data_IF_321480599743
#
_entry.id   IF_321480599743
#
_cell.length_a   1.000
_cell.length_b   1.000
_cell.length_c   1.000
_cell.angle_alpha   90.00
_cell.angle_beta   90.00
_cell.angle_gamma   90.00
#
_symmetry.space_group_name_H-M   'P 1'
#
loop_
_entity.id
_entity.type
_entity.pdbx_description
1 polymer ?
#
# COMPACT_ATOMS: atom_id res chain seq x y z
N UNK A 1 -49.07 58.35 -6.45
CA UNK A 1 -49.24 56.84 -7.63
C UNK A 1 -48.16 56.97 -9.00
N UNK A 2 -48.15 57.69 -9.60
CA UNK A 2 -47.17 58.37 -10.65
C UNK A 2 -45.73 57.74 -10.33
N UNK A 3 -45.25 57.98 -9.23
CA UNK A 3 -43.74 58.26 -8.92
C UNK A 3 -42.94 56.98 -8.27
N UNK A 4 -44.11 55.69 -7.92
CA UNK A 4 -43.53 54.84 -7.64
C UNK A 4 -43.56 53.60 -9.43
N UNK A 5 -44.22 53.64 -10.28
CA UNK A 5 -44.26 53.25 -11.12
C UNK A 5 -43.31 53.35 -12.09
N UNK A 6 -42.43 53.94 -11.98
CA UNK A 6 -41.04 54.62 -12.65
C UNK A 6 -39.57 54.05 -12.45
N UNK A 7 -39.76 54.27 -10.93
CA UNK A 7 -38.34 52.77 -10.55
C UNK A 7 -38.38 51.56 -10.44
N UNK A 8 -39.76 51.37 -10.97
CA UNK A 8 -39.89 49.45 -10.97
C UNK A 8 -39.35 49.11 -12.49
N UNK A 9 -39.22 49.97 -13.72
CA UNK A 9 -38.96 49.61 -14.36
C UNK A 9 -37.35 49.53 -15.16
N UNK A 10 -36.06 50.31 -14.44
CA UNK A 10 -34.91 50.56 -14.17
C UNK A 10 -34.30 49.33 -14.07
N UNK A 11 -35.02 48.62 -12.69
CA UNK A 11 -34.37 47.35 -11.79
C UNK A 11 -34.84 46.02 -12.68
N UNK A 12 -35.61 46.13 -13.78
CA UNK A 12 -36.27 45.14 -14.68
C UNK A 12 -35.20 44.47 -15.36
N UNK A 13 -34.40 45.70 -16.23
CA UNK A 13 -33.52 45.44 -17.30
C UNK A 13 -32.25 45.68 -16.91
N UNK A 14 -32.13 45.12 -16.08
CA UNK A 14 -30.42 44.39 -15.62
C UNK A 14 -30.41 43.05 -14.76
N UNK A 15 -31.44 42.59 -15.43
CA UNK A 15 -31.13 40.64 -15.16
C UNK A 15 -31.26 40.00 -17.18
N UNK A 16 -29.93 40.64 -17.64
CA UNK A 16 -29.27 40.02 -18.77
C UNK A 16 -28.32 39.12 -17.82
N UNK A 17 -28.79 38.11 -17.61
CA UNK A 17 -28.49 36.75 -17.20
C UNK A 17 -27.17 36.66 -18.19
N UNK A 18 -26.14 36.79 -17.85
CA UNK A 18 -24.99 36.57 -18.99
C UNK A 18 -24.71 34.75 -18.96
N UNK A 19 -25.32 33.68 -19.90
CA UNK A 19 -25.10 32.48 -20.02
C UNK A 19 -23.35 33.04 -20.03
N UNK A 20 -22.69 32.30 -18.75
CA UNK A 20 -21.67 32.20 -18.96
C UNK A 20 -21.42 31.20 -20.25
N UNK A 21 -21.06 30.95 -20.95
CA UNK A 21 -20.33 29.84 -21.82
C UNK A 21 -18.67 29.23 -20.87
N UNK A 22 -19.60 28.31 -20.17
CA UNK A 22 -18.32 27.20 -19.42
C UNK A 22 -16.98 27.04 -20.35
N UNK A 23 -16.19 27.97 -19.74
CA UNK A 23 -14.99 27.89 -20.86
C UNK A 23 -14.53 26.20 -20.47
N UNK A 24 -14.49 25.17 -21.23
CA UNK A 24 -14.29 23.70 -21.39
C UNK A 24 -12.61 24.15 -20.47
N UNK A 25 -12.70 23.60 -19.48
CA UNK A 25 -10.82 23.28 -19.21
C UNK A 25 -10.09 22.30 -19.89
N UNK A 26 -8.87 23.54 -20.35
CA UNK A 26 -7.85 22.77 -20.81
C UNK A 26 -6.65 22.42 -20.11
N UNK A 27 -5.64 21.70 -20.83
CA UNK A 27 -4.03 21.89 -20.70
C UNK A 27 -3.75 23.41 -20.38
N UNK A 28 -4.13 23.92 -21.26
CA UNK A 28 -3.35 25.35 -20.95
C UNK A 28 -3.99 25.79 -19.83
N UNK A 29 -5.12 26.17 -19.73
CA UNK A 29 -5.76 26.38 -18.54
C UNK A 29 -5.45 26.25 -17.32
N UNK A 30 -5.34 24.80 -17.01
CA UNK A 30 -4.64 24.30 -16.01
C UNK A 30 -3.40 24.71 -15.38
N UNK A 31 -2.58 24.86 -16.71
CA UNK A 31 -1.36 25.37 -16.46
C UNK A 31 -1.40 27.06 -15.92
N UNK A 32 -2.18 27.94 -16.53
CA UNK A 32 -2.31 29.26 -15.94
C UNK A 32 -3.11 29.39 -14.60
N UNK A 33 -3.63 28.44 -14.52
CA UNK A 33 -4.63 28.30 -12.90
C UNK A 33 -2.86 28.23 -12.14
N UNK A 34 -2.19 26.99 -12.27
CA UNK A 34 -1.06 26.72 -11.78
C UNK A 34 -0.27 28.01 -11.70
N UNK A 35 0.54 28.05 -13.08
CA UNK A 35 1.00 29.05 -12.71
C UNK A 35 1.08 31.01 -11.94
N UNK A 36 -0.73 31.34 -11.96
CA UNK A 36 -1.24 32.05 -11.26
C UNK A 36 -0.94 31.62 -9.31
N UNK A 37 -0.52 30.98 -9.31
CA UNK A 37 -0.41 30.50 -7.73
C UNK A 37 -1.24 29.59 -7.00
N UNK A 38 -2.77 29.21 -7.65
CA UNK A 38 -3.95 28.27 -7.26
C UNK A 38 -3.35 27.16 -6.09
N UNK A 39 -3.94 26.80 -5.17
CA UNK A 39 -3.37 25.59 -4.75
C UNK A 39 -3.79 24.39 -5.62
N UNK A 40 -3.17 23.22 -5.23
CA UNK A 40 -3.64 21.93 -6.25
C UNK A 40 -4.55 22.12 -5.91
N UNK A 41 -5.62 21.84 -4.09
CA UNK A 41 -6.57 21.24 -3.90
C UNK A 41 -7.94 21.76 -4.96
N UNK A 42 -7.79 23.45 -5.12
CA UNK A 42 -8.61 24.14 -5.70
C UNK A 42 -8.83 24.15 -6.59
N UNK A 43 -7.07 23.54 -7.70
CA UNK A 43 -8.01 23.09 -9.43
C UNK A 43 -7.75 21.50 -9.39
N UNK A 44 -7.92 20.87 -8.32
CA UNK A 44 -8.26 19.52 -8.72
C UNK A 44 -9.73 19.54 -8.76
N UNK A 45 -10.22 20.32 -7.70
CA UNK A 45 -11.69 20.27 -7.41
C UNK A 45 -12.41 20.99 -8.85
N UNK A 46 -11.58 22.14 -9.37
CA UNK A 46 -12.11 22.73 -10.99
C UNK A 46 -12.01 21.63 -12.08
N UNK A 47 -11.24 20.85 -11.93
CA UNK A 47 -10.75 19.37 -13.04
C UNK A 47 -12.05 18.70 -12.34
N UNK A 48 -12.56 18.20 -11.71
CA UNK A 48 -13.28 17.50 -11.03
C UNK A 48 -15.09 18.15 -11.03
N UNK A 49 -15.09 19.00 -11.31
CA UNK A 49 -16.35 19.56 -10.98
C UNK A 49 -16.71 20.30 -13.10
N UNK A 50 -15.51 20.90 -13.52
CA UNK A 50 -15.99 21.28 -14.80
C UNK A 50 -16.22 20.54 -16.30
N UNK A 51 -16.46 20.97 -17.03
CA UNK A 51 -16.22 20.16 -18.05
C UNK A 51 -15.13 20.15 -18.81
N UNK A 52 -14.39 19.62 -18.78
CA UNK A 52 -12.69 19.65 -19.34
C UNK A 52 -12.27 18.27 -20.55
N UNK A 53 -11.52 19.08 -21.57
CA UNK A 53 -11.35 18.30 -22.11
C UNK A 53 -9.37 18.92 -22.51
N UNK A 54 -8.63 17.20 -21.83
CA UNK A 54 -7.21 17.12 -21.69
C UNK A 54 -6.93 16.00 -22.68
N UNK A 55 -6.13 16.52 -23.35
CA UNK A 55 -5.09 15.75 -24.06
C UNK A 55 -3.84 15.32 -22.92
N UNK A 56 -3.38 13.85 -23.14
CA UNK A 56 -3.15 13.24 -22.01
C UNK A 56 -2.44 12.09 -22.49
N UNK A 57 -1.70 12.14 -23.67
CA UNK A 57 -0.80 11.48 -24.27
C UNK A 57 0.55 11.66 -23.11
N UNK A 58 1.82 10.51 -23.47
CA UNK A 58 3.11 10.46 -22.86
C UNK A 58 3.32 11.59 -23.13
N UNK A 59 4.00 13.12 -23.88
CA UNK A 59 4.61 13.82 -24.46
C UNK A 59 3.56 14.98 -23.50
N UNK A 60 2.29 14.93 -24.31
CA UNK A 60 1.32 16.13 -22.54
C UNK A 60 1.67 15.98 -21.45
N UNK A 61 1.78 15.19 -20.94
CA UNK A 61 1.86 14.63 -19.47
C UNK A 61 3.58 14.82 -18.74
N UNK A 62 4.28 14.84 -19.56
CA UNK A 62 5.36 15.19 -19.53
C UNK A 62 5.91 16.79 -19.72
N UNK A 63 5.18 17.67 -21.03
CA UNK A 63 5.00 18.58 -21.04
C UNK A 63 3.98 19.64 -19.63
N UNK A 64 3.23 18.96 -19.32
CA UNK A 64 2.29 19.52 -18.15
C UNK A 64 3.10 19.37 -16.24
N UNK A 65 4.14 18.50 -16.73
CA UNK A 65 4.77 18.19 -15.64
C UNK A 65 6.26 19.42 -15.57
N UNK A 66 6.77 19.52 -16.47
CA UNK A 66 7.66 20.35 -16.99
C UNK A 66 7.37 21.88 -17.19
N UNK A 67 6.19 21.97 -17.09
CA UNK A 67 5.01 23.53 -16.87
C UNK A 67 4.74 23.55 -15.17
N UNK A 68 4.97 22.42 -14.17
CA UNK A 68 4.88 22.70 -12.95
C UNK A 68 3.38 22.25 -12.41
N UNK A 69 2.45 21.83 -13.44
CA UNK A 69 1.73 20.86 -13.11
C UNK A 69 1.93 19.67 -12.12
N UNK A 70 1.15 19.47 -10.98
CA UNK A 70 1.80 18.35 -10.12
C UNK A 70 0.97 17.19 -10.79
N UNK A 71 1.33 15.92 -10.17
CA UNK A 71 1.10 14.55 -10.54
C UNK A 71 -0.36 14.24 -9.82
N UNK A 72 -1.05 14.94 -8.77
CA UNK A 72 -1.78 15.31 -8.07
C UNK A 72 -3.36 15.88 -8.74
N UNK A 73 -2.69 16.67 -9.85
CA UNK A 73 -3.71 17.31 -10.45
C UNK A 73 -3.76 16.84 -12.29
N UNK A 74 -2.64 16.29 -12.58
CA UNK A 74 -3.09 14.89 -13.43
C UNK A 74 -3.09 14.33 -13.66
N UNK A 75 -3.35 13.12 -12.30
CA UNK A 75 -4.33 12.05 -11.89
C UNK A 75 -5.63 12.52 -11.64
N UNK A 76 -5.70 13.59 -10.97
CA UNK A 76 -7.51 14.18 -11.31
C UNK A 76 -7.86 14.69 -13.15
N UNK A 77 -6.95 15.19 -13.47
CA UNK A 77 -7.59 15.24 -15.00
C UNK A 77 -7.77 14.16 -15.96
N UNK A 78 -6.70 13.07 -15.60
CA UNK A 78 -7.09 11.39 -16.17
C UNK A 78 -8.35 11.04 -15.63
N UNK A 79 -8.84 11.42 -14.56
CA UNK A 79 -9.52 10.31 -13.84
C UNK A 79 -10.76 11.23 -14.18
N UNK A 80 -11.03 12.21 -14.46
CA UNK A 80 -12.21 12.84 -15.19
C UNK A 80 -12.07 13.26 -17.06
N UNK A 81 -11.41 12.54 -17.79
CA UNK A 81 -11.05 12.10 -18.72
C UNK A 81 -12.05 10.36 -19.11
N UNK A 82 -11.94 9.46 -17.91
CA UNK A 82 -12.72 8.35 -17.87
C UNK A 82 -14.21 8.60 -18.64
N UNK A 83 -14.58 7.39 -19.34
CA UNK A 83 -15.88 7.62 -19.66
C UNK A 83 -16.49 7.05 -18.60
N UNK A 84 -17.87 7.82 -17.80
CA UNK A 84 -18.41 6.98 -17.05
C UNK A 84 -19.45 6.43 -16.93
N UNK A 85 -19.77 5.03 -16.22
CA UNK A 85 -20.91 4.27 -16.71
C UNK A 85 -22.32 4.23 -16.69
N UNK A 86 -22.99 4.37 -17.62
CA UNK A 86 -24.68 4.71 -17.41
C UNK A 86 -25.04 3.85 -16.59
N UNK A 87 -26.08 4.14 -16.04
CA UNK A 87 -27.28 3.16 -14.81
C UNK A 87 -28.04 2.72 -15.49
N UNK A 88 -28.17 0.64 -14.48
CA UNK A 88 -28.99 0.14 -15.40
C UNK A 88 -30.04 -0.45 -14.15
N UNK A 89 -31.31 0.13 -15.24
CA UNK A 89 -32.42 -0.39 -14.44
C UNK A 89 -33.00 -2.10 -14.73
N UNK A 90 -33.78 -2.57 -13.64
CA UNK A 90 -34.74 -3.69 -13.23
C UNK A 90 -34.12 -4.98 -14.04
N UNK A 91 -34.71 -5.89 -13.18
CA UNK A 91 -35.12 -7.32 -13.40
C UNK A 91 -34.39 -8.61 -13.64
N UNK A 92 -34.95 -9.12 -12.13
CA UNK A 92 -35.28 -10.60 -12.26
C UNK A 92 -34.47 -12.00 -12.76
N UNK A 93 -34.31 -12.86 -11.56
CA UNK A 93 -34.25 -14.52 -11.84
C UNK A 93 -34.80 -14.96 -12.46
N UNK A 94 -34.36 -16.81 -12.82
CA UNK A 94 -33.23 -17.74 -12.45
C UNK A 94 -33.38 -18.62 -13.59
N UNK A 95 -31.58 -18.94 -13.48
CA UNK A 95 -31.53 -20.73 -13.98
C UNK A 95 -31.32 -21.61 -14.73
N UNK A 96 -30.31 -21.70 -15.22
CA UNK A 96 -29.62 -23.29 -15.14
C UNK A 96 -28.61 -23.46 -16.41
N UNK A 97 -27.34 -23.70 -15.62
CA UNK A 97 -26.15 -24.80 -16.08
C UNK A 97 -25.21 -24.66 -17.59
N UNK A 98 -24.86 -25.85 -17.47
CA UNK A 98 -23.33 -25.30 -17.81
C UNK A 98 -22.46 -25.61 -19.28
N UNK A 99 -21.83 -24.71 -19.66
CA UNK A 99 -20.71 -25.08 -21.24
C UNK A 99 -19.77 -24.19 -20.53
N UNK A 100 -18.41 -24.94 -20.78
CA UNK A 100 -17.24 -24.51 -20.81
C UNK A 100 -17.22 -24.61 -22.72
N UNK A 101 -16.10 -23.81 -22.88
CA UNK A 101 -14.91 -24.24 -23.43
C UNK A 101 -13.66 -23.14 -23.26
N UNK A 102 -11.84 -23.53 -22.94
CA UNK A 102 -10.97 -23.12 -22.61
C UNK A 102 -10.92 -21.70 -23.72
N UNK A 103 -10.00 -20.40 -23.41
CA UNK A 103 -9.31 -19.96 -24.05
C UNK A 103 -8.47 -18.46 -23.11
N UNK A 104 -7.70 -18.26 -22.52
CA UNK A 104 -7.48 -16.98 -22.29
C UNK A 104 -7.83 -15.69 -22.20
N UNK A 105 -7.64 -15.52 -20.55
CA UNK A 105 -6.78 -14.49 -20.08
C UNK A 105 -6.52 -14.45 -18.80
N UNK A 106 -4.79 -14.65 -18.14
CA UNK A 106 -4.50 -14.97 -16.76
C UNK A 106 -4.55 -13.13 -16.78
N UNK A 107 -5.68 -13.20 -15.68
CA UNK A 107 -5.50 -13.01 -14.32
C UNK A 107 -5.57 -13.31 -13.42
N UNK A 108 -5.27 -13.32 -12.24
CA UNK A 108 -5.23 -13.48 -11.50
C UNK A 108 -6.80 -14.28 -10.22
N UNK A 109 -6.94 -15.29 -10.08
CA UNK A 109 -8.53 -15.53 -9.34
C UNK A 109 -8.63 -14.38 -8.19
N UNK A 110 -9.67 -13.34 -9.03
CA UNK A 110 -10.51 -11.97 -8.34
C UNK A 110 -11.42 -12.66 -8.03
N UNK A 111 -11.82 -14.06 -7.60
CA UNK A 111 -13.21 -13.80 -7.01
C UNK A 111 -13.32 -13.35 -5.49
N UNK A 112 -13.03 -12.32 -5.60
CA UNK A 112 -13.53 -12.03 -4.19
C UNK A 112 -14.36 -11.44 -3.81
N UNK A 113 -14.83 -12.20 -2.32
CA UNK A 113 -16.83 -12.28 -2.12
C UNK A 113 -16.61 -11.02 -1.62
N UNK A 114 -17.49 -10.10 -2.18
CA UNK A 114 -17.84 -8.50 -1.67
C UNK A 114 -18.82 -9.24 0.10
N UNK A 115 -18.58 -8.78 0.62
CA UNK A 115 -19.02 -8.74 1.93
C UNK A 115 -20.50 -7.99 1.67
N UNK A 116 -21.03 -8.91 2.52
CA UNK A 116 -23.09 -8.61 2.70
C UNK A 116 -23.35 -7.76 3.75
N UNK A 117 -22.47 -7.80 4.79
CA UNK A 117 -22.88 -7.48 6.29
C UNK A 117 -21.44 -6.93 7.05
N UNK A 118 -21.45 -5.97 7.83
CA UNK A 118 -20.01 -5.46 8.92
C UNK A 118 -19.79 -7.29 9.57
N UNK A 119 -20.59 -7.97 9.90
CA UNK A 119 -20.02 -9.31 10.16
C UNK A 119 -19.58 -10.37 9.21
N UNK A 120 -19.48 -10.18 7.74
CA UNK A 120 -19.61 -10.89 6.65
C UNK A 120 -17.89 -10.40 6.32
N UNK A 121 -17.89 -9.15 6.24
CA UNK A 121 -16.52 -8.11 6.48
C UNK A 121 -15.48 -9.03 7.09
N UNK A 122 -15.72 -8.58 8.26
CA UNK A 122 -15.07 -9.47 9.29
C UNK A 122 -14.43 -10.46 9.70
N UNK A 123 -15.20 -11.71 9.54
CA UNK A 123 -15.37 -13.32 9.05
C UNK A 123 -14.33 -13.18 7.64
N UNK A 124 -14.56 -12.68 6.59
CA UNK A 124 -13.85 -12.71 5.79
C UNK A 124 -12.31 -12.04 5.53
N UNK A 125 -11.81 -11.40 6.58
CA UNK A 125 -10.91 -10.35 6.72
C UNK A 125 -9.82 -11.90 7.69
N UNK A 126 -10.81 -12.15 8.78
CA UNK A 126 -10.30 -13.49 9.57
C UNK A 126 -10.06 -14.31 8.65
N UNK A 127 -10.95 -14.99 7.73
CA UNK A 127 -10.51 -16.02 7.26
C UNK A 127 -8.97 -16.15 6.77
N UNK A 128 -8.96 -14.67 5.96
CA UNK A 128 -7.56 -14.33 5.03
C UNK A 128 -6.37 -14.84 5.78
N UNK A 129 -6.64 -13.46 6.90
CA UNK A 129 -5.36 -13.49 7.77
C UNK A 129 -4.96 -14.02 8.75
N UNK A 130 -5.92 -14.73 9.51
CA UNK A 130 -5.89 -14.95 11.06
C UNK A 130 -5.76 -16.49 10.73
N UNK A 131 -4.90 -16.86 12.10
CA UNK A 131 -3.75 -18.02 12.05
C UNK A 131 -2.68 -18.15 11.04
N UNK A 132 -2.87 -17.10 9.77
CA UNK A 132 -2.28 -17.78 8.21
C UNK A 132 -1.10 -17.33 8.42
N UNK A 133 0.01 -17.60 7.21
CA UNK A 133 1.59 -17.27 7.21
C UNK A 133 1.05 -16.09 5.65
N UNK A 134 1.67 -15.00 6.21
CA UNK A 134 1.62 -14.07 5.25
C UNK A 134 3.58 -13.74 4.71
N UNK A 135 2.82 -13.11 3.74
CA UNK A 135 5.09 -12.49 3.27
C UNK A 135 5.31 -10.95 3.03
N UNK A 136 6.43 -10.82 3.50
CA UNK A 136 6.47 -9.48 3.77
C UNK A 136 6.91 -9.20 2.20
N UNK A 137 5.85 -8.01 1.49
CA UNK A 137 6.16 -7.75 0.02
C UNK A 137 7.15 -6.23 0.02
N UNK A 138 7.32 -5.83 0.94
CA UNK A 138 8.52 -4.66 1.39
C UNK A 138 9.65 -5.22 1.55
N UNK A 139 10.76 -4.26 1.29
CA UNK A 139 11.92 -4.29 2.50
C UNK A 139 12.52 -3.02 3.79
N UNK A 140 12.83 -3.07 4.41
CA UNK A 140 13.01 -2.33 5.23
C UNK A 140 12.06 -2.67 6.50
N UNK A 141 10.91 -3.41 6.31
CA UNK A 141 10.54 -3.49 7.70
C UNK A 141 11.33 -4.03 8.83
N UNK A 142 11.42 -3.65 9.96
CA UNK A 142 12.17 -4.12 10.73
C UNK A 142 10.94 -5.19 12.03
N UNK A 143 11.93 -6.28 12.28
CA UNK A 143 11.00 -7.39 13.18
C UNK A 143 12.04 -7.39 14.95
N UNK A 144 11.38 -6.76 15.38
CA UNK A 144 11.96 -6.96 17.18
C UNK A 144 12.01 -8.34 18.06
N UNK A 145 13.21 -8.10 19.25
CA UNK A 145 12.83 -9.71 19.88
C UNK A 145 11.21 -9.13 20.90
N UNK A 146 10.89 -10.30 21.01
CA UNK A 146 9.98 -10.19 22.08
C UNK A 146 9.98 -10.41 23.38
N UNK A 147 9.80 -9.39 23.82
CA UNK A 147 9.41 -8.95 25.16
C UNK A 147 8.76 -9.53 26.11
N UNK A 148 9.11 -9.79 27.73
CA UNK A 148 7.90 -10.27 28.38
C UNK A 148 7.00 -8.80 28.86
N UNK A 149 6.01 -9.32 28.91
CA UNK A 149 4.80 -7.82 29.21
C UNK A 149 5.39 -7.62 31.22
N UNK A 150 5.95 -6.52 31.42
CA UNK A 150 6.21 -5.89 32.60
C UNK A 150 5.06 -6.12 34.11
N UNK A 151 3.62 -6.10 33.69
CA UNK A 151 2.68 -6.80 34.90
C UNK A 151 1.34 -7.63 34.42
N UNK A 152 0.97 -7.65 33.44
CA UNK A 152 0.12 -8.91 33.26
C UNK A 152 -0.26 -8.84 31.64
N UNK A 153 0.22 -9.78 30.80
CA UNK A 153 -0.46 -9.95 29.44
C UNK A 153 0.55 -10.98 28.81
N UNK A 154 0.10 -11.79 27.44
CA UNK A 154 1.15 -11.70 26.41
C UNK A 154 2.14 -11.00 25.91
N UNK A 155 3.50 -11.73 26.30
CA UNK A 155 4.43 -11.00 25.80
C UNK A 155 4.40 -10.27 24.34
N UNK A 156 5.00 -9.48 24.02
CA UNK A 156 4.80 -9.22 22.79
C UNK A 156 6.44 -8.70 21.90
N UNK A 157 6.55 -8.64 20.76
CA UNK A 157 7.22 -8.19 20.06
C UNK A 157 7.41 -6.50 20.79
N UNK A 158 8.33 -5.86 20.64
CA UNK A 158 8.79 -4.53 21.33
C UNK A 158 9.07 -3.35 20.44
N UNK A 159 8.29 -4.15 19.23
CA UNK A 159 8.46 -3.01 17.88
C UNK A 159 6.69 -3.20 17.39
N UNK A 160 6.59 -1.41 17.00
CA UNK A 160 5.31 -1.37 16.63
C UNK A 160 5.20 -0.59 15.29
N UNK A 161 4.86 -1.11 14.06
CA UNK A 161 4.79 -0.41 12.82
C UNK A 161 3.28 0.08 12.84
N UNK A 162 2.95 1.42 12.13
CA UNK A 162 1.56 2.54 12.18
C UNK A 162 2.01 2.35 10.57
N UNK A 163 0.73 1.99 10.03
CA UNK A 163 0.53 2.44 8.69
C UNK A 163 -1.19 3.71 8.98
N UNK A 164 -1.05 4.45 8.11
CA UNK A 164 -2.20 5.42 8.01
C UNK A 164 -2.34 5.14 6.81
N UNK A 165 -3.63 5.00 6.41
CA UNK A 165 -4.73 4.59 4.87
C UNK A 165 -4.94 6.22 4.68
N UNK A 166 -4.95 6.56 3.19
CA UNK A 166 -5.25 7.59 2.82
C UNK A 166 -6.52 8.62 3.55
N UNK A 167 -7.36 7.60 4.02
CA UNK A 167 -8.77 8.78 4.77
C UNK A 167 -8.39 9.07 6.12
N UNK A 168 -7.22 8.28 6.43
CA UNK A 168 -6.78 9.23 8.49
C UNK A 168 -5.72 9.87 8.17
N UNK A 169 -5.45 11.15 8.78
CA UNK A 169 -4.35 12.14 8.72
C UNK A 169 -3.55 11.12 10.03
N UNK A 170 -2.60 11.86 8.96
CA UNK A 170 -1.31 11.00 10.21
C UNK A 170 -0.91 12.47 11.14
N UNK A 171 -1.27 11.26 12.57
CA UNK A 171 -1.04 12.28 13.65
C UNK A 171 0.39 12.76 13.64
N UNK A 172 0.49 14.42 14.51
CA UNK A 172 1.59 14.76 15.01
C UNK A 172 2.18 13.99 16.39
N UNK A 173 1.73 12.97 17.11
CA UNK A 173 2.14 12.46 17.95
C UNK A 173 1.66 10.70 17.72
N UNK A 174 2.52 9.65 18.30
CA UNK A 174 1.86 8.40 18.59
C UNK A 174 0.83 8.54 19.28
N UNK A 175 -0.10 7.89 19.32
CA UNK A 175 -1.81 7.51 20.19
C UNK A 175 -1.06 7.23 21.37
N UNK A 176 -0.70 7.39 22.56
CA UNK A 176 -0.47 6.59 23.99
C UNK A 176 -1.85 7.24 24.32
N UNK A 177 -2.56 7.80 24.41
CA UNK A 177 -3.84 8.12 25.41
C UNK A 177 -4.57 9.37 24.70
N UNK A 178 -6.26 9.32 24.63
CA UNK A 178 -6.89 10.29 24.82
C UNK A 178 -6.35 11.68 24.88
N UNK A 179 -6.09 11.75 26.44
CA UNK A 179 -5.19 13.10 26.19
C UNK A 179 -4.18 13.52 26.19
N UNK A 180 -3.72 12.81 24.50
CA UNK A 180 -2.26 13.69 24.15
C UNK A 180 -1.33 14.10 24.64
N UNK A 181 -1.02 14.10 26.10
CA UNK A 181 0.14 14.66 27.07
C UNK A 181 1.53 13.88 26.83
N UNK A 182 1.42 12.51 26.47
CA UNK A 182 2.94 11.86 26.45
C UNK A 182 2.97 10.66 25.47
N UNK A 183 3.57 11.14 24.22
CA UNK A 183 3.60 9.73 22.96
C UNK A 183 4.58 10.67 22.18
N UNK A 184 6.20 9.82 21.77
CA UNK A 184 6.82 10.42 20.59
C UNK A 184 6.02 10.74 19.51
N UNK A 185 7.23 11.95 18.62
CA UNK A 185 6.42 12.49 17.58
C UNK A 185 6.46 12.28 16.88
N UNK A 186 5.42 11.73 15.63
CA UNK A 186 5.55 10.86 14.63
C UNK A 186 7.09 11.14 13.46
N UNK A 187 7.09 12.28 13.20
CA UNK A 187 8.65 12.66 12.76
C UNK A 187 9.93 12.63 13.68
N UNK A 188 10.06 11.56 14.95
CA UNK A 188 11.07 11.30 15.55
C UNK A 188 10.83 9.64 15.83
N UNK A 189 9.81 9.08 14.64
CA UNK A 189 9.25 7.45 14.71
C UNK A 189 10.21 7.36 13.18
N UNK A 190 11.08 5.83 13.29
CA UNK A 190 11.65 5.93 12.20
C UNK A 190 10.83 5.50 10.63
N UNK A 191 10.89 5.74 9.58
CA UNK A 191 10.16 5.61 8.68
C UNK A 191 10.51 4.88 7.72
N UNK A 192 9.38 4.15 7.05
CA UNK A 192 9.58 2.91 5.96
C UNK A 192 9.03 3.59 4.96
N UNK A 193 7.51 4.56 4.53
CA UNK A 193 7.56 5.09 3.41
C UNK A 193 6.79 6.22 3.94
N UNK A 194 6.14 7.07 2.78
CA UNK A 194 5.67 8.51 3.28
C UNK A 194 4.55 7.84 4.48
N UNK A 195 3.55 7.19 4.59
CA UNK A 195 2.62 6.86 5.66
C UNK A 195 3.07 5.65 6.86
N UNK A 196 4.10 5.28 6.76
CA UNK A 196 4.19 4.01 7.35
C UNK A 196 5.34 4.24 8.44
N UNK A 197 5.23 4.40 9.75
CA UNK A 197 6.43 4.37 10.46
C UNK A 197 6.45 3.44 11.77
N UNK A 198 7.78 2.81 12.36
CA UNK A 198 8.34 2.34 13.09
C UNK A 198 8.51 3.04 14.33
N UNK A 199 7.65 2.62 15.93
CA UNK A 199 7.95 2.62 17.17
C UNK A 199 8.77 1.79 17.70
N UNK A 200 10.17 2.11 18.08
CA UNK A 200 10.87 1.23 18.41
C UNK A 200 11.22 1.78 20.09
N UNK A 201 10.62 0.37 20.97
CA UNK A 201 11.89 0.83 22.03
C UNK A 201 13.25 0.79 22.33
N UNK A 202 13.56 1.42 23.30
CA UNK A 202 15.17 1.55 23.06
C UNK A 202 15.65 1.03 23.67
N UNK A 203 16.70 0.30 22.89
CA UNK A 203 17.67 -0.94 23.42
C UNK A 203 17.00 -2.07 23.11
N UNK A 204 16.30 -2.40 22.05
CA UNK A 204 15.21 -3.05 21.39
C UNK A 204 16.15 -4.01 20.46
N UNK A 205 16.74 -5.15 20.27
CA UNK A 205 17.21 -5.64 19.38
C UNK A 205 16.34 -5.45 18.16
N UNK A 206 16.57 -5.59 17.12
CA UNK A 206 15.81 -6.06 15.80
C UNK A 206 16.86 -6.29 14.75
N UNK A 207 15.96 -6.77 14.09
CA UNK A 207 16.79 -7.34 12.85
C UNK A 207 15.92 -7.08 11.25
N UNK A 208 16.69 -6.86 10.15
CA UNK A 208 15.45 -6.46 9.12
C UNK A 208 14.90 -7.52 8.14
N UNK A 209 13.61 -7.51 7.62
CA UNK A 209 13.14 -8.61 6.87
C UNK A 209 12.81 -7.72 5.46
N UNK A 210 13.42 -9.33 4.78
CA UNK A 210 13.45 -9.05 3.48
C UNK A 210 12.26 -8.97 2.75
N UNK A 211 12.35 -8.28 1.54
CA UNK A 211 10.58 -8.57 0.27
C UNK A 211 10.89 -10.64 0.10
N UNK A 212 10.22 -10.62 0.24
CA UNK A 212 9.58 -12.56 0.09
C UNK A 212 9.56 -13.20 1.70
N UNK A 213 10.02 -12.31 2.53
CA UNK A 213 10.13 -13.35 3.69
C UNK A 213 8.76 -13.83 4.52
N UNK A 214 8.14 -15.05 4.68
CA UNK A 214 7.32 -15.55 5.17
C UNK A 214 7.28 -14.90 6.86
N UNK A 215 6.32 -14.60 7.15
CA UNK A 215 6.03 -14.02 8.77
C UNK A 215 4.27 -15.15 9.07
N UNK A 216 4.18 -15.40 10.24
CA UNK A 216 3.28 -16.29 11.06
C UNK A 216 2.49 -15.15 11.59
N UNK A 217 0.73 -14.96 11.16
CA UNK A 217 0.30 -14.42 12.15
C UNK A 217 -0.20 -15.04 13.36
N UNK A 218 0.39 -14.16 14.53
CA UNK A 218 0.20 -14.99 15.47
C UNK A 218 -1.16 -14.22 16.38
N UNK A 219 -2.14 -13.50 16.49
CA UNK A 219 -3.19 -12.99 16.76
C UNK A 219 -3.19 -11.93 15.27
N UNK A 220 -4.55 -11.58 14.91
CA UNK A 220 -5.39 -10.76 14.36
C UNK A 220 -6.59 -10.22 14.77
N UNK A 221 -6.62 -8.86 14.99
CA UNK A 221 -7.16 -7.85 15.20
C UNK A 221 -7.99 -7.52 14.29
N UNK A 222 -9.55 -6.77 14.25
CA UNK A 222 -10.16 -5.65 13.75
C UNK A 222 -11.14 -5.17 14.86
N UNK A 223 -10.57 -3.97 15.12
CA UNK A 223 -10.44 -2.66 15.91
C UNK A 223 -11.72 -1.85 14.91
N UNK A 224 -12.14 -1.17 15.53
CA UNK A 224 -13.05 0.15 15.30
C UNK A 224 -12.34 1.29 14.69
N UNK A 225 -11.22 1.67 14.59
CA UNK A 225 -10.30 2.66 13.64
C UNK A 225 -9.51 1.39 13.48
N UNK A 226 -9.03 0.73 13.33
CA UNK A 226 -7.28 -0.06 12.53
C UNK A 226 -7.76 -1.39 12.44
N UNK A 227 -6.94 -2.19 11.71
CA UNK A 227 -6.54 -3.53 11.80
C UNK A 227 -4.90 -3.82 12.20
N UNK A 228 -4.99 -5.00 13.28
CA UNK A 228 -3.83 -5.49 13.52
C UNK A 228 -3.43 -6.78 13.39
N UNK A 229 -2.07 -6.72 12.95
CA UNK A 229 -1.65 -8.25 13.01
C UNK A 229 -0.28 -8.00 14.32
N UNK A 230 -0.69 -9.12 14.63
CA UNK A 230 0.59 -9.89 15.32
C UNK A 230 1.65 -10.80 14.77
N UNK A 231 2.65 -10.89 14.38
CA UNK A 231 3.61 -11.10 13.56
C UNK A 231 4.75 -11.98 14.38
N UNK A 232 5.22 -13.05 13.61
CA UNK A 232 6.69 -13.91 14.21
C UNK A 232 7.44 -14.12 13.08
N UNK A 233 8.35 -14.18 12.74
CA UNK A 233 9.23 -14.51 11.93
C UNK A 233 9.39 -15.54 11.86
N UNK A 234 9.39 -16.23 10.69
CA UNK A 234 9.82 -18.03 10.54
C UNK A 234 11.17 -18.68 10.69
N UNK A 235 11.69 -17.46 10.26
CA UNK A 235 13.64 -17.69 9.58
C UNK A 235 14.11 -18.05 11.35
N UNK A 236 14.89 -18.92 11.11
CA UNK A 236 15.76 -19.21 12.32
C UNK A 236 17.10 -18.28 12.42
N UNK A 237 17.35 -17.90 10.67
CA UNK A 237 18.57 -17.27 10.96
C UNK A 237 18.39 -15.55 11.75
N UNK A 238 17.55 -15.24 11.99
CA UNK A 238 17.23 -13.72 12.93
C UNK A 238 17.35 -14.49 14.56
N UNK A 239 17.67 -15.56 14.36
CA UNK A 239 18.17 -15.82 16.19
C UNK A 239 19.81 -15.76 16.17
N UNK A 240 20.23 -15.84 15.33
CA UNK A 240 21.51 -15.10 15.42
C UNK A 240 21.95 -13.54 16.25
N UNK A 241 21.04 -12.83 15.55
CA UNK A 241 21.09 -11.46 16.14
C UNK A 241 20.38 -11.31 17.51
N UNK A 242 19.93 -12.41 17.95
CA UNK A 242 20.09 -12.75 19.54
C UNK A 242 21.41 -12.61 20.61
N UNK A 243 21.39 -11.12 21.17
CA UNK A 243 22.34 -11.38 22.32
C UNK A 243 21.68 -12.00 23.27
N UNK A 244 21.68 -12.96 23.38
CA UNK A 244 21.09 -14.53 24.28
C UNK A 244 21.73 -14.27 25.98
N UNK A 245 22.32 -13.27 26.22
CA UNK A 245 22.94 -12.89 27.59
C UNK A 245 22.35 -11.32 28.20
N UNK A 246 21.26 -10.55 27.12
CA UNK A 246 20.40 -9.74 26.70
C UNK A 246 18.93 -9.89 26.70
N UNK A 247 19.07 -10.91 26.28
CA UNK A 247 17.61 -11.68 26.01
C UNK A 247 16.65 -12.27 26.48
N UNK A 248 15.57 -11.88 26.28
CA UNK A 248 14.30 -12.52 27.48
C UNK A 248 14.06 -14.00 27.18
N UNK A 249 14.03 -14.54 28.23
CA UNK A 249 14.14 -15.77 28.45
C UNK A 249 12.79 -15.98 29.13
N UNK A 250 11.54 -16.88 28.28
CA UNK A 250 10.67 -17.81 28.57
C UNK A 250 10.77 -19.00 29.53
N UNK A 251 10.44 -19.20 30.53
CA UNK A 251 10.52 -20.62 31.18
C UNK A 251 8.98 -21.13 31.29
N UNK A 252 9.20 -21.77 30.58
CA UNK A 252 7.69 -22.82 30.89
C UNK A 252 7.84 -23.74 31.69
N UNK A 253 6.92 -23.58 33.17
CA UNK A 253 6.79 -25.13 33.71
C UNK A 253 5.61 -25.54 33.79
N UNK A 254 6.12 -26.86 33.27
CA UNK A 254 5.09 -28.18 33.73
C UNK A 254 4.82 -29.07 34.53
N UNK A 255 4.17 -28.97 35.44
CA UNK A 255 3.91 -30.44 36.37
C UNK A 255 3.38 -31.71 36.23
N UNK A 256 4.34 -32.64 35.77
CA UNK A 256 3.44 -33.96 35.06
C UNK A 256 3.68 -34.94 36.25
N UNK A 257 2.74 -36.10 36.99
CA UNK A 257 2.93 -37.10 37.72
C UNK A 257 3.97 -36.91 38.84
N UNK A 258 3.90 -35.45 39.64
CA UNK A 258 4.47 -35.01 40.78
C UNK A 258 6.24 -34.36 40.32
N UNK A 259 6.31 -34.74 39.05
CA UNK A 259 7.87 -33.91 38.38
C UNK A 259 7.75 -32.70 38.04
N UNK A 260 8.14 -31.46 38.23
CA UNK A 260 8.35 -30.52 37.69
C UNK A 260 9.84 -30.05 36.72
N UNK A 261 8.92 -30.01 35.21
CA UNK A 261 9.89 -29.98 34.19
C UNK A 261 9.72 -28.37 34.10
N UNK A 262 10.77 -27.79 34.13
CA UNK A 262 11.26 -26.22 33.18
C UNK A 262 11.59 -26.49 31.90
N UNK A 263 11.29 -25.74 30.92
CA UNK A 263 12.05 -25.55 29.50
C UNK A 263 11.66 -23.82 29.59
N UNK A 264 13.30 -23.55 29.53
CA UNK A 264 13.70 -21.99 28.93
C UNK A 264 13.98 -22.11 27.65
N UNK A 265 12.99 -20.89 27.05
CA UNK A 265 13.10 -20.76 25.55
C UNK A 265 13.60 -19.43 25.68
N UNK A 266 14.31 -19.02 24.10
CA UNK A 266 14.85 -17.80 24.37
C UNK A 266 13.46 -17.13 23.03
N UNK A 267 13.07 -15.91 23.16
CA UNK A 267 12.38 -15.08 22.36
C UNK A 267 12.50 -15.12 21.22
N UNK A 268 11.42 -15.43 19.95
CA UNK A 268 11.84 -14.89 18.98
C UNK A 268 11.49 -13.76 18.66
N UNK A 269 11.84 -13.61 16.88
CA UNK A 269 11.70 -11.97 16.28
C UNK A 269 10.26 -11.85 15.85
N UNK A 270 9.74 -10.90 15.98
CA UNK A 270 8.50 -10.52 15.73
C UNK A 270 8.01 -8.64 14.96
N UNK A 271 6.84 -8.26 14.80
CA UNK A 271 6.43 -7.04 14.68
C UNK A 271 4.87 -6.96 15.07
N UNK A 272 4.49 -6.34 15.89
CA UNK A 272 2.79 -5.57 15.64
C UNK A 272 2.82 -4.64 14.52
N UNK A 273 2.06 -4.79 13.57
CA UNK A 273 1.52 -4.07 12.30
C UNK A 273 0.29 -3.33 12.55
N UNK A 274 0.10 -2.15 12.61
CA UNK A 274 -1.41 -1.30 13.19
C UNK A 274 -1.61 -0.40 11.47
N UNK A 275 -3.12 -0.98 10.87
CA UNK A 275 -3.56 -0.23 9.92
C UNK A 275 -4.36 0.39 10.40
N UNK A 276 -4.43 2.15 9.84
CA UNK A 276 -5.07 2.49 10.27
C UNK A 276 -6.58 2.95 9.95
N UNK A 277 -7.32 3.28 9.26
CA UNK A 277 -8.18 3.26 8.49
C UNK A 277 -9.95 4.55 9.04
N UNK A 278 -10.24 5.18 8.14
CA UNK A 278 -11.83 6.13 8.44
C UNK A 278 -12.69 4.73 8.92
N UNK A 279 -13.10 4.95 10.49
CA UNK A 279 -13.74 3.97 10.98
C UNK A 279 -15.71 3.90 9.86
N UNK A 280 -16.26 5.23 9.43
CA UNK A 280 -17.37 4.78 8.51
C UNK A 280 -17.21 5.08 7.19
N UNK A 281 -16.37 5.66 6.68
CA UNK A 281 -16.26 5.28 5.28
C UNK A 281 -15.38 4.34 4.95
N UNK A 282 -14.44 3.08 5.94
CA UNK A 282 -14.18 2.08 5.28
C UNK A 282 -14.20 1.06 5.88
N UNK A 283 -14.10 0.98 6.67
CA UNK A 283 -14.62 0.01 7.89
C UNK A 283 -15.64 -0.33 7.79
N UNK A 284 -16.99 0.40 7.79
CA UNK A 284 -18.45 0.03 7.93
C UNK A 284 -18.86 0.14 6.96
N UNK A 285 -17.93 0.72 5.82
CA UNK A 285 -18.83 0.58 4.50
C UNK A 285 -18.55 -0.43 3.78
N UNK A 286 -17.41 -1.41 4.54
CA UNK A 286 -17.35 -2.84 4.21
C UNK A 286 -16.48 -2.84 3.07
N UNK A 287 -15.67 -1.63 2.89
CA UNK A 287 -14.70 -1.79 1.90
C UNK A 287 -13.81 -2.65 1.96
N UNK A 288 -14.17 -4.10 1.49
CA UNK A 288 -12.86 -5.27 1.74
C UNK A 288 -12.01 -5.06 1.01
N UNK A 289 -12.04 -4.82 -0.19
CA UNK A 289 -10.96 -4.87 -1.26
C UNK A 289 -10.25 -3.52 -1.36
N UNK A 290 -10.42 -2.38 -0.83
CA UNK A 290 -9.59 -1.35 -0.66
C UNK A 290 -8.86 -1.66 0.79
N UNK A 291 -9.33 -2.65 1.86
CA UNK A 291 -8.56 -2.51 2.62
C UNK A 291 -7.56 -3.87 2.46
N UNK A 292 -8.13 -5.03 1.80
CA UNK A 292 -7.08 -5.81 1.51
C UNK A 292 -6.17 -5.11 0.63
N UNK A 293 -6.38 -4.46 -0.55
CA UNK A 293 -5.15 -3.79 -1.72
C UNK A 293 -4.11 -3.23 -0.69
N UNK A 294 -4.69 -2.27 0.59
CA UNK A 294 -3.78 -1.51 1.46
C UNK A 294 -3.26 -2.30 2.19
N UNK A 295 -2.88 -3.38 2.95
CA UNK A 295 -2.62 -4.94 3.56
C UNK A 295 -1.54 -5.18 2.42
N UNK A 296 -2.22 -5.47 1.16
CA UNK A 296 -1.51 -6.63 0.18
C UNK A 296 0.04 -5.74 -0.19
N UNK A 297 -0.07 -3.86 -0.09
CA UNK A 297 0.95 -3.81 -0.27
C UNK A 297 2.44 -3.87 0.66
N UNK A 298 2.09 -4.54 1.70
CA UNK A 298 2.80 -4.79 2.55
C UNK A 298 2.95 -6.42 2.81
N UNK A 299 1.71 -6.81 3.56
CA UNK A 299 1.87 -8.57 3.45
C UNK A 299 0.70 -9.08 3.13
N UNK A 300 1.26 -10.16 2.16
CA UNK A 300 0.58 -10.88 0.99
C UNK A 300 0.22 -12.37 1.78
N UNK A 301 -1.18 -13.22 1.69
CA UNK A 301 -0.74 -14.17 2.05
C UNK A 301 0.22 -15.51 0.99
N UNK A 302 0.32 -16.22 1.95
CA UNK A 302 1.31 -17.05 1.36
C UNK A 302 1.66 -17.56 -0.05
N UNK A 303 0.01 -18.19 -0.67
CA UNK A 303 -0.07 -18.52 -2.01
C UNK A 303 -0.16 -17.82 -2.76
N UNK A 304 -1.10 -16.17 -2.53
CA UNK A 304 -0.82 -15.25 -3.05
C UNK A 304 0.37 -14.76 -3.25
N UNK A 305 1.71 -14.22 -2.62
CA UNK A 305 2.86 -14.22 -2.66
C UNK A 305 3.38 -15.29 -3.37
N UNK A 306 3.96 -16.03 -3.29
CA UNK A 306 4.37 -16.96 -4.15
C UNK A 306 4.12 -16.80 -5.87
N UNK A 307 2.86 -16.41 -6.23
CA UNK A 307 2.55 -16.47 -7.33
C UNK A 307 2.92 -15.11 -7.94
N UNK A 308 2.83 -14.34 -7.36
CA UNK A 308 3.47 -12.74 -7.61
C UNK A 308 5.14 -12.77 -8.00
N UNK A 309 5.48 -13.54 -6.57
CA UNK A 309 6.96 -13.54 -6.43
C UNK A 309 7.39 -14.36 -7.67
N UNK A 310 6.49 -15.41 -7.79
CA UNK A 310 7.44 -15.96 -9.36
C UNK A 310 7.13 -15.58 -10.53
N UNK A 311 6.12 -14.84 -10.91
CA UNK A 311 5.76 -14.43 -11.74
C UNK A 311 6.72 -12.82 -11.79
N UNK A 312 6.88 -12.09 -10.60
CA UNK A 312 8.11 -11.26 -10.90
C UNK A 312 9.83 -11.87 -11.14
N UNK A 313 9.61 -13.43 -11.52
CA UNK A 313 10.96 -13.91 -11.05
C UNK A 313 11.27 -14.38 -12.71
N UNK A 314 10.05 -14.57 -13.31
CA UNK A 314 10.00 -15.29 -14.68
C UNK A 314 9.64 -14.14 -15.27
N UNK A 315 10.84 -13.30 -15.32
CA UNK A 315 11.40 -12.33 -16.93
C UNK A 315 12.05 -12.88 -18.03
N UNK A 316 11.51 -13.30 -18.73
CA UNK A 316 11.64 -13.61 -20.22
C UNK A 316 12.65 -12.64 -20.49
N UNK A 317 13.91 -12.36 -20.06
CA UNK A 317 15.23 -11.71 -21.06
C UNK A 317 15.37 -12.28 -22.12
N UNK A 318 14.90 -11.99 -23.34
CA UNK A 318 15.20 -12.48 -24.70
C UNK A 318 16.26 -11.58 -25.16
N UNK A 319 17.17 -12.11 -26.03
CA UNK A 319 18.49 -11.41 -26.51
C UNK A 319 18.09 -10.39 -27.45
N UNK A 320 18.60 -9.15 -26.79
CA UNK A 320 18.65 -7.53 -27.67
C UNK A 320 17.95 -6.48 -27.14
N UNK A 321 17.19 -7.22 -25.91
CA UNK A 321 16.66 -6.08 -24.92
C UNK A 321 18.18 -5.01 -24.31
N UNK A 322 17.88 -3.95 -24.30
CA UNK A 322 19.11 -2.75 -24.03
C UNK A 322 19.36 -3.09 -22.35
N UNK A 323 20.25 -2.34 -22.07
CA UNK A 323 21.17 -2.72 -20.66
C UNK A 323 19.85 -1.55 -19.53
N UNK A 324 19.65 -0.47 -20.20
CA UNK A 324 18.46 -0.07 -19.64
C UNK A 324 17.28 -0.51 -18.94
N UNK A 325 16.58 -1.13 -20.06
CA UNK A 325 15.81 -2.22 -19.75
C UNK A 325 16.22 -3.03 -19.05
N UNK A 326 16.95 -4.02 -19.22
CA UNK A 326 17.22 -5.00 -17.77
C UNK A 326 17.73 -4.13 -16.18
N UNK A 327 18.08 -3.03 -16.33
CA UNK A 327 17.82 -2.47 -15.41
C UNK A 327 17.00 -1.98 -14.78
N UNK A 328 15.86 -1.57 -15.66
CA UNK A 328 14.77 -1.42 -15.03
C UNK A 328 13.97 -2.65 -14.42
N UNK A 329 13.62 -3.86 -15.21
CA UNK A 329 13.36 -4.94 -14.93
C UNK A 329 13.98 -5.63 -13.51
N UNK A 330 15.27 -5.97 -13.65
CA UNK A 330 16.08 -6.65 -12.57
C UNK A 330 16.70 -5.52 -11.35
N UNK A 331 16.48 -4.52 -11.63
CA UNK A 331 17.10 -3.50 -10.45
C UNK A 331 18.50 -3.56 -10.61
N UNK A 332 19.61 -2.82 -9.73
CA UNK A 332 21.15 -2.52 -10.17
C UNK A 332 21.36 -4.11 -9.31
N UNK A 333 22.14 -4.55 -10.35
CA UNK A 333 23.23 -5.85 -9.82
C UNK A 333 24.09 -5.86 -9.29
N UNK A 334 24.05 -7.13 -8.17
CA UNK A 334 25.10 -6.82 -7.21
C UNK A 334 26.83 -6.93 -7.41
N UNK A 335 27.54 -7.06 -8.55
CA UNK A 335 28.11 -6.80 -9.27
C UNK A 335 28.54 -6.30 -11.14
N UNK A 336 28.94 -5.77 -11.47
CA UNK A 336 29.27 -5.49 -13.00
C UNK A 336 30.58 -5.52 -13.08
N UNK A 337 30.73 -6.79 -14.32
CA UNK A 337 31.78 -6.57 -15.01
C UNK A 337 32.31 -6.20 -16.57
N UNK A 338 33.51 -5.60 -16.78
CA UNK A 338 33.43 -5.56 -18.12
C UNK A 338 34.75 -5.89 -18.98
N UNK A 339 34.37 -6.28 -19.96
CA UNK A 339 35.70 -7.20 -20.86
C UNK A 339 35.39 -6.50 -22.35
N UNK A 340 36.40 -5.79 -22.66
CA UNK A 340 36.30 -5.43 -24.01
C UNK A 340 34.86 -4.66 -24.01
N UNK A 341 34.25 -5.33 -25.22
CA UNK A 341 32.67 -4.54 -25.60
C UNK A 341 31.75 -5.61 -24.77
N UNK A 342 32.14 -5.98 -23.64
CA UNK A 342 30.97 -6.97 -23.46
C UNK A 342 30.50 -6.92 -21.81
N UNK A 343 29.68 -6.84 -20.97
CA UNK A 343 29.38 -6.31 -20.06
C UNK A 343 28.59 -7.71 -19.34
N UNK A 344 29.21 -7.89 -18.00
CA UNK A 344 28.44 -9.04 -17.33
C UNK A 344 27.80 -8.60 -16.54
N UNK A 345 26.52 -8.28 -16.12
CA UNK A 345 25.83 -7.80 -14.87
C UNK A 345 25.12 -9.06 -14.15
N UNK A 346 25.81 -9.33 -12.95
CA UNK A 346 25.69 -10.82 -11.85
C UNK A 346 24.84 -10.04 -10.58
N UNK A 347 23.93 -11.12 -10.82
CA UNK A 347 22.89 -10.88 -9.49
C UNK A 347 22.62 -12.34 -9.06
N UNK A 348 21.84 -12.06 -7.93
CA UNK A 348 22.34 -13.47 -6.99
C UNK A 348 22.05 -14.65 -7.72
N UNK A 349 21.20 -15.27 -8.32
CA UNK A 349 20.70 -16.23 -9.17
C UNK A 349 21.05 -16.41 -10.38
N UNK A 350 21.52 -15.42 -10.71
CA UNK A 350 21.52 -15.00 -12.95
C UNK A 350 22.62 -14.42 -13.12
N UNK A 351 23.17 -14.29 -14.11
CA UNK A 351 24.76 -13.13 -14.66
C UNK A 351 23.49 -12.92 -16.09
N UNK A 352 23.62 -11.37 -16.80
CA UNK A 352 22.93 -11.18 -17.48
C UNK A 352 24.44 -10.82 -18.41
N UNK A 353 24.58 -11.33 -19.89
CA UNK A 353 25.58 -10.62 -20.47
C UNK A 353 25.12 -10.04 -21.75
N UNK A 354 25.51 -8.74 -21.48
CA UNK A 354 25.64 -7.75 -22.61
C UNK A 354 26.38 -8.02 -23.45
N UNK A 355 26.45 -7.24 -24.89
CA UNK A 355 27.77 -6.86 -25.69
C UNK A 355 26.92 -5.45 -26.74
N UNK A 356 27.97 -4.98 -26.99
CA UNK A 356 27.40 -3.64 -27.06
C UNK A 356 26.07 -2.71 -26.75
N UNK A 357 25.93 -2.77 -25.31
CA UNK A 357 24.73 -2.60 -24.64
C UNK A 357 23.33 -3.29 -24.73
N UNK A 358 23.19 -4.50 -25.40
CA UNK A 358 22.13 -5.52 -25.55
C UNK A 358 22.63 -6.47 -24.84
N UNK A 359 21.65 -7.58 -25.16
CA UNK A 359 21.61 -8.77 -23.95
C UNK A 359 21.93 -9.64 -25.00
N UNK A 360 22.69 -10.27 -24.90
CA UNK A 360 23.28 -11.67 -25.76
C UNK A 360 23.03 -13.26 -24.86
N UNK A 361 23.02 -13.41 -23.93
CA UNK A 361 22.78 -14.21 -23.17
C UNK A 361 22.93 -13.96 -21.85
N UNK A 362 22.28 -15.26 -21.09
CA UNK A 362 21.83 -15.08 -19.76
C UNK A 362 21.90 -16.20 -18.93
N UNK A 363 23.17 -16.06 -18.03
CA UNK A 363 23.45 -17.52 -17.31
C UNK A 363 22.57 -17.41 -16.11
N UNK A 364 22.20 -18.75 -15.49
CA UNK A 364 21.49 -18.94 -14.41
C UNK A 364 22.87 -19.89 -13.69
N UNK A 365 22.92 -19.01 -12.16
CA UNK A 365 24.01 -19.54 -11.33
C UNK A 365 23.70 -20.68 -10.51
#
# INVERSE_FOLDING_TARGET
MARIATMLSVVLLFLTVSLSSQETLTNDSVVKLVKAGLSEDLITGMVNTQPGKYSLGAEDIIALKNEGVSEKIIAAMIRKNAPEPAPKLGEDSPASAPVEPLGERTSAPSNFVQPTSEEDFKRLLMERYDGKTVVTMVAGLLAGEYKKAFIVGPGSAGLLWYHYHDSVPIPDRKRSNPLKLWGKKTSEMDQLDERTYADLDKGLNVTSLDRGEPLKVQKFYIMSDRIEFNLTTTQLSHLRDVDINKASKETTTTVSGGEVHQRTSVAGFGLRFRFFFDKEQVLKATDYQGVVNEINKYLLPKEEAEQVLSAERNIEIEPGISEEAVLQKLGEPSKTIRVGNQKSLKYEDMTVILKDGKVVDVKLE
#
